data_IF_255129206788
#
_entry.id   IF_255129206788
#
_cell.length_a   1.000
_cell.length_b   1.000
_cell.length_c   1.000
_cell.angle_alpha   90.00
_cell.angle_beta   90.00
_cell.angle_gamma   90.00
#
_symmetry.space_group_name_H-M   'P 1'
#
loop_
_entity.id
_entity.type
_entity.pdbx_description
1 polymer ?
#
# COMPACT_ATOMS: atom_id res chain seq x y z
N UNK A 1 4.45 3.64 -1.84
CA UNK A 1 3.29 3.64 -2.41
C UNK A 1 2.24 4.69 -1.80
N UNK A 2 1.45 4.99 -2.36
CA UNK A 2 1.02 6.74 -1.61
C UNK A 2 -0.82 6.32 -1.68
N UNK A 3 -1.89 6.36 -0.68
CA UNK A 3 -2.93 6.53 -0.70
C UNK A 3 -3.52 7.95 -1.59
N UNK A 4 -4.20 7.45 -1.97
CA UNK A 4 -4.72 8.69 -3.29
C UNK A 4 -5.81 9.30 -2.56
N UNK A 5 -6.56 8.99 -1.69
CA UNK A 5 -7.39 9.45 -0.57
C UNK A 5 -7.02 10.78 0.35
N UNK A 6 -5.35 10.05 0.46
CA UNK A 6 -5.08 10.96 1.84
C UNK A 6 -3.76 11.31 1.60
N UNK A 7 -3.30 10.93 0.85
CA UNK A 7 -1.30 11.60 0.81
C UNK A 7 -0.54 10.79 1.44
N UNK A 8 -1.28 9.46 2.44
CA UNK A 8 -0.62 8.82 3.37
C UNK A 8 0.64 8.16 2.32
N UNK A 9 1.70 7.97 2.75
CA UNK A 9 2.88 6.99 1.72
C UNK A 9 3.60 6.49 2.72
N UNK A 10 4.19 4.90 2.46
CA UNK A 10 5.02 4.04 2.35
C UNK A 10 5.65 3.62 1.77
N UNK A 11 7.50 3.33 1.93
CA UNK A 11 8.27 2.52 1.19
C UNK A 11 8.28 1.04 1.60
N UNK A 12 8.21 0.34 0.48
CA UNK A 12 7.99 -1.54 1.15
C UNK A 12 8.86 -2.38 0.15
N UNK A 13 8.92 -3.26 0.34
CA UNK A 13 9.97 -3.99 -0.24
C UNK A 13 9.14 -5.05 -0.60
N UNK A 14 8.98 -5.86 -2.07
CA UNK A 14 8.51 -6.46 -2.82
C UNK A 14 8.87 -8.16 -2.63
N UNK A 15 8.46 -8.91 -1.35
CA UNK A 15 8.85 -10.16 -1.46
C UNK A 15 7.78 -11.68 -1.77
N UNK A 16 6.78 -11.02 -2.14
CA UNK A 16 5.80 -12.19 -2.83
C UNK A 16 5.18 -11.82 -3.91
N UNK A 17 4.67 -12.44 -5.04
CA UNK A 17 3.78 -12.34 -6.42
C UNK A 17 2.31 -13.04 -5.86
N UNK A 18 1.42 -11.94 -5.54
CA UNK A 18 0.31 -11.61 -5.50
C UNK A 18 -0.49 -12.25 -7.09
N UNK A 19 -1.77 -12.97 -6.82
CA UNK A 19 -2.88 -12.70 -8.28
C UNK A 19 -4.27 -12.32 -8.59
N UNK A 20 -3.70 -11.16 -8.03
CA UNK A 20 -5.11 -10.81 -7.69
C UNK A 20 -5.24 -8.77 -8.80
N UNK A 21 -4.17 -8.55 -9.52
CA UNK A 21 -3.91 -7.59 -10.40
C UNK A 21 -3.72 -6.05 -9.30
N UNK A 22 -3.11 -6.74 -8.48
CA UNK A 22 -2.52 -5.29 -7.71
C UNK A 22 -1.44 -5.27 -6.73
N UNK A 23 -1.50 -4.92 -5.64
CA UNK A 23 -0.94 -4.80 -4.04
C UNK A 23 -1.15 -5.39 -2.81
N UNK A 24 -0.82 -6.92 -2.79
CA UNK A 24 -1.03 -7.08 -1.40
C UNK A 24 -0.01 -6.87 -0.11
N UNK A 25 -0.49 -6.08 0.57
CA UNK A 25 0.30 -5.25 1.61
C UNK A 25 0.08 -6.19 2.92
N UNK A 26 1.15 -6.28 3.62
CA UNK A 26 1.06 -6.24 4.79
C UNK A 26 0.10 -5.97 5.62
N UNK A 27 -0.40 -6.09 6.72
CA UNK A 27 -1.69 -5.30 7.37
C UNK A 27 -1.07 -4.05 8.47
N UNK A 28 0.27 -4.30 8.63
CA UNK A 28 0.98 -3.15 9.68
C UNK A 28 1.37 -1.79 8.69
N UNK A 29 1.50 -2.05 7.07
CA UNK A 29 1.67 -1.24 6.08
C UNK A 29 0.36 -0.25 5.93
N UNK A 30 -0.57 -2.04 5.51
CA UNK A 30 -2.14 -0.88 5.31
C UNK A 30 -2.64 -0.08 6.59
N UNK A 31 -2.36 -0.33 7.48
CA UNK A 31 -2.62 0.64 8.48
C UNK A 31 -2.10 1.50 8.96
N UNK A 32 -1.15 1.94 8.29
CA UNK A 32 0.03 3.03 8.25
C UNK A 32 -0.62 3.93 7.04
N UNK A 33 -0.73 3.67 5.74
CA UNK A 33 -1.35 4.12 5.28
C UNK A 33 -2.67 4.84 4.65
N UNK A 34 -3.85 4.03 5.63
CA UNK A 34 -5.28 4.15 5.44
C UNK A 34 -5.48 4.96 6.97
N UNK A 35 -4.71 6.28 6.82
CA UNK A 35 -5.13 7.13 7.56
C UNK A 35 -6.70 7.65 8.20
N UNK A 36 -7.73 7.45 7.22
CA UNK A 36 -8.74 7.67 7.13
C UNK A 36 -10.25 6.49 7.71
N UNK A 37 -9.62 5.68 8.06
CA UNK A 37 -10.06 4.01 7.89
C UNK A 37 -11.43 3.87 6.94
N UNK A 38 -10.87 4.24 5.60
CA UNK A 38 -11.61 4.08 4.53
C UNK A 38 -11.27 2.55 3.52
N UNK A 39 -10.19 2.69 3.60
CA UNK A 39 -9.80 1.11 3.35
C UNK A 39 -10.19 -0.07 3.99
N UNK A 40 -10.02 0.04 5.30
CA UNK A 40 -10.52 -1.00 6.22
C UNK A 40 -12.33 -1.24 5.67
N UNK A 41 -12.97 0.29 5.47
CA UNK A 41 -14.22 0.13 5.57
C UNK A 41 -14.58 -0.71 4.43
N UNK A 42 -13.56 -0.20 2.90
CA UNK A 42 -13.96 -0.72 1.39
C UNK A 42 -13.43 -2.02 1.25
N UNK A 43 -12.39 -2.83 2.21
CA UNK A 43 -11.45 -4.01 2.55
C UNK A 43 -10.51 -4.15 1.32
N UNK A 44 -10.62 -2.67 0.66
CA UNK A 44 -9.06 -2.67 0.07
C UNK A 44 -8.79 -0.79 -0.35
N UNK A 45 -7.60 -0.10 -0.78
CA UNK A 45 -7.26 1.26 -1.14
C UNK A 45 -7.39 1.11 -2.38
N UNK A 46 -7.27 2.41 -2.94
CA UNK A 46 -6.68 2.52 -4.17
C UNK A 46 -5.50 3.77 -4.22
N UNK A 47 -4.38 2.95 -4.48
CA UNK A 47 -2.72 3.63 -4.33
C UNK A 47 -2.39 4.23 -6.00
N UNK A 48 -1.41 4.60 -5.64
CA UNK A 48 -0.31 5.41 -6.75
C UNK A 48 0.96 4.28 -6.01
N UNK A 49 1.42 4.24 -7.07
CA UNK A 49 3.06 3.21 -6.71
C UNK A 49 4.05 3.29 -7.74
N UNK A 50 5.38 3.31 -7.47
CA UNK A 50 6.69 3.24 -8.13
C UNK A 50 7.74 2.61 -7.68
N UNK A 51 8.44 1.88 -8.51
CA UNK A 51 9.59 1.11 -8.09
C UNK A 51 10.65 2.12 -7.40
N UNK A 52 11.28 2.41 -6.46
CA UNK A 52 12.43 2.53 -5.78
C UNK A 52 13.38 2.05 -5.52
N UNK A 53 14.87 2.44 -5.68
CA UNK A 53 15.42 1.58 -5.38
C UNK A 53 15.61 1.91 -3.38
N UNK A 54 16.20 0.48 -3.25
CA UNK A 54 15.82 0.36 -1.76
C UNK A 54 17.41 0.48 -1.28
N UNK A 55 18.31 0.78 -1.67
CA UNK A 55 19.88 0.81 -0.87
C UNK A 55 20.25 -0.20 -0.64
N UNK A 56 20.90 -1.18 -1.04
CA UNK A 56 21.25 -2.54 -0.03
C UNK A 56 22.44 -2.47 1.03
#
# INVERSE_FOLDING_TARGET
VTNTATGAQATVRIVDQCSNGGLDLDVNVFNQIDTNGQGYQNGHLTVNYSFVNCGD
#
